data_IF_644040868777
#
_entry.id   IF_644040868777
#
_cell.length_a   1.000
_cell.length_b   1.000
_cell.length_c   1.000
_cell.angle_alpha   90.00
_cell.angle_beta   90.00
_cell.angle_gamma   90.00
#
_symmetry.space_group_name_H-M   'P 1'
#
loop_
_entity.id
_entity.type
_entity.pdbx_description
1 polymer ?
#
# COMPACT_ATOMS: atom_id res chain seq x y z
N UNK A 1 -30.13 10.61 -2.84
CA UNK A 1 -29.01 9.71 -3.52
C UNK A 1 -27.94 9.65 -3.08
N UNK A 2 -27.70 7.91 -2.88
CA UNK A 2 -26.62 7.49 -1.72
C UNK A 2 -24.96 7.76 -2.20
N UNK A 3 -24.50 8.23 -1.77
CA UNK A 3 -23.05 8.86 -1.10
C UNK A 3 -22.17 7.34 -1.74
N UNK A 4 -21.16 7.64 -2.53
CA UNK A 4 -20.40 6.46 -2.83
C UNK A 4 -19.46 5.97 -1.73
N UNK A 5 -19.34 4.98 -1.52
CA UNK A 5 -18.71 4.23 0.02
C UNK A 5 -17.07 4.98 -0.42
N UNK A 6 -16.53 5.69 0.40
CA UNK A 6 -15.14 6.03 0.31
C UNK A 6 -14.29 5.05 -0.08
N UNK A 7 -13.21 4.64 -0.84
CA UNK A 7 -12.40 3.76 -0.96
C UNK A 7 -11.10 3.77 0.21
N UNK A 8 -10.87 2.44 0.79
CA UNK A 8 -10.41 2.52 2.04
C UNK A 8 -8.64 2.27 1.36
N UNK A 9 -7.79 2.72 1.78
CA UNK A 9 -6.54 2.27 1.76
C UNK A 9 -5.49 1.96 3.12
N UNK A 10 -4.86 0.90 2.61
CA UNK A 10 -3.89 0.56 4.13
C UNK A 10 -2.78 0.69 3.59
N UNK A 11 -2.00 1.30 4.01
CA UNK A 11 -0.74 1.92 4.35
C UNK A 11 0.31 1.00 5.48
N UNK A 12 1.01 0.66 5.27
CA UNK A 12 1.99 0.00 5.59
C UNK A 12 3.29 0.88 5.78
N UNK A 13 3.35 1.08 6.61
CA UNK A 13 4.93 2.13 6.86
C UNK A 13 5.59 2.20 8.03
N UNK A 14 6.61 1.38 8.70
CA UNK A 14 7.43 2.03 10.14
C UNK A 14 7.54 3.05 9.85
N UNK A 15 8.25 3.75 9.78
CA UNK A 15 8.70 5.13 10.06
C UNK A 15 7.45 6.55 9.75
N UNK A 16 6.88 6.93 11.79
CA UNK A 16 5.75 7.24 11.95
C UNK A 16 5.29 8.18 10.93
N UNK A 17 6.84 9.68 10.38
CA UNK A 17 6.51 10.56 9.84
C UNK A 17 6.11 10.28 8.85
N UNK A 18 6.50 9.22 7.77
CA UNK A 18 6.34 8.95 6.76
C UNK A 18 4.47 8.06 6.31
N UNK A 19 4.48 7.77 7.12
CA UNK A 19 3.00 7.18 7.52
C UNK A 19 1.74 8.20 7.81
N UNK A 20 2.27 8.80 8.66
CA UNK A 20 1.49 10.24 9.10
C UNK A 20 0.82 11.11 8.13
N UNK A 21 2.49 11.51 7.40
CA UNK A 21 2.05 12.34 5.78
C UNK A 21 1.16 11.26 4.82
N UNK A 22 1.65 10.59 4.59
CA UNK A 22 0.62 9.60 3.77
C UNK A 22 -0.81 9.13 3.98
N UNK A 23 -1.14 9.17 4.89
CA UNK A 23 -2.64 9.39 5.52
C UNK A 23 -3.38 10.72 5.64
N UNK A 24 -2.17 11.93 6.28
CA UNK A 24 -3.03 12.50 5.80
C UNK A 24 -3.46 13.21 4.37
N UNK A 25 -2.09 13.03 3.60
CA UNK A 25 -2.65 13.26 1.85
C UNK A 25 -3.79 12.48 1.54
N UNK A 26 -4.08 10.81 2.15
CA UNK A 26 -4.72 10.12 1.24
C UNK A 26 -6.15 10.43 1.62
N UNK A 27 -6.03 10.67 3.22
CA UNK A 27 -7.53 11.60 3.55
C UNK A 27 -8.07 12.84 2.93
N UNK A 28 -7.39 13.53 2.64
CA UNK A 28 -7.44 14.99 1.98
C UNK A 28 -7.46 14.51 0.78
N UNK A 29 -6.90 13.67 -0.04
CA UNK A 29 -7.70 13.53 -1.57
C UNK A 29 -9.58 12.75 -1.51
N UNK A 30 -9.69 12.30 -0.08
CA UNK A 30 -11.11 11.40 0.41
C UNK A 30 -11.17 10.16 0.18
N UNK A 31 -10.27 9.38 0.39
CA UNK A 31 -9.93 8.27 1.03
C UNK A 31 -10.41 7.74 2.45
N UNK A 32 -10.87 6.96 2.90
CA UNK A 32 -10.55 6.24 4.13
C UNK A 32 -9.50 5.78 4.43
N UNK A 33 -8.40 6.10 5.61
CA UNK A 33 -6.68 5.09 5.64
C UNK A 33 -7.10 4.32 6.99
N UNK A 34 -6.66 2.86 6.77
CA UNK A 34 -6.49 2.35 7.55
C UNK A 34 -4.62 2.20 7.80
N UNK A 35 -4.27 2.22 8.60
CA UNK A 35 -2.70 2.16 8.63
C UNK A 35 -2.35 0.92 9.64
N UNK A 36 -1.18 0.50 9.47
CA UNK A 36 -0.15 -0.48 10.04
C UNK A 36 1.22 -0.06 10.05
N UNK A 37 1.87 0.13 11.66
CA UNK A 37 3.13 0.62 11.78
C UNK A 37 4.38 -0.36 11.29
N UNK A 38 4.21 -2.02 11.15
CA UNK A 38 5.12 -2.54 10.77
C UNK A 38 4.54 -3.67 9.94
N UNK A 39 4.96 -4.60 9.08
CA UNK A 39 4.50 -5.70 8.57
C UNK A 39 3.66 -6.53 9.23
N UNK A 40 3.88 -7.11 10.15
CA UNK A 40 3.36 -8.08 11.32
C UNK A 40 2.10 -7.54 11.89
N UNK A 41 1.72 -6.28 12.09
CA UNK A 41 0.42 -5.40 12.44
C UNK A 41 -0.08 -5.11 10.72
N UNK A 42 0.71 -5.27 9.95
CA UNK A 42 -0.22 -4.90 8.26
C UNK A 42 -1.07 -6.36 7.96
N UNK A 43 0.07 -7.54 8.31
CA UNK A 43 -0.58 -8.76 8.13
C UNK A 43 -1.91 -9.24 8.92
N UNK A 44 -1.74 -8.82 10.30
CA UNK A 44 -3.53 -8.71 10.82
C UNK A 44 -4.26 -7.75 10.37
N UNK A 45 -4.08 -6.89 9.35
CA UNK A 45 -5.07 -5.65 9.11
C UNK A 45 -5.52 -6.57 7.79
N UNK A 46 -4.90 -7.29 7.27
CA UNK A 46 -4.40 -8.10 5.81
C UNK A 46 -5.68 -9.13 6.19
N UNK A 47 -5.83 -9.31 7.56
CA UNK A 47 -6.77 -10.73 7.87
C UNK A 47 -8.30 -10.33 8.15
N UNK A 48 -8.11 -8.90 8.50
CA UNK A 48 -9.53 -8.30 8.50
C UNK A 48 -10.57 -8.33 7.06
N UNK A 49 -9.86 -7.54 6.52
CA UNK A 49 -10.12 -7.51 5.16
C UNK A 49 -10.76 -6.11 5.62
N UNK A 50 -11.38 -5.52 4.20
CA UNK A 50 -12.10 -3.99 4.46
C UNK A 50 -11.42 -2.86 3.88
N UNK A 51 -10.19 -3.50 2.92
CA UNK A 51 -9.59 -2.37 2.10
C UNK A 51 -9.43 -2.54 0.91
N UNK A 52 -9.40 -1.74 -0.22
CA UNK A 52 -9.52 -1.74 -1.67
C UNK A 52 -8.40 -1.52 -2.09
N UNK A 53 -6.91 -1.78 -1.60
CA UNK A 53 -5.70 -0.96 -2.23
C UNK A 53 -4.80 -1.06 -1.16
N UNK A 54 -3.92 -1.69 -1.75
CA UNK A 54 -2.61 -1.48 -0.09
C UNK A 54 -1.25 -0.98 -0.63
N UNK A 55 -0.42 -0.04 0.02
CA UNK A 55 0.52 0.72 -0.01
C UNK A 55 1.62 0.17 1.01
N UNK A 56 2.66 -0.40 0.45
CA UNK A 56 3.64 -0.93 1.75
C UNK A 56 4.93 -0.21 1.47
N UNK A 57 5.45 0.01 2.41
CA UNK A 57 7.01 0.21 2.70
C UNK A 57 7.60 -1.51 2.19
N UNK A 58 9.07 -1.22 1.70
CA UNK A 58 9.20 -3.08 1.47
C UNK A 58 10.36 -3.14 2.63
N UNK A 59 11.21 -2.65 2.49
CA UNK A 59 12.38 -2.57 4.28
C UNK A 59 11.69 -2.13 5.19
N UNK A 60 11.14 -3.48 6.19
CA UNK A 60 10.36 -2.92 7.29
C UNK A 60 11.14 -4.09 8.44
N UNK A 61 11.17 -3.60 9.48
CA UNK A 61 11.22 -5.08 10.30
C UNK A 61 10.03 -6.13 10.83
N UNK A 62 10.42 -7.24 11.20
CA UNK A 62 9.75 -8.47 10.98
C UNK A 62 9.21 -8.66 9.80
N UNK A 63 8.33 -8.25 9.11
CA UNK A 63 7.76 -9.11 8.62
C UNK A 63 8.64 -7.57 7.47
N UNK A 64 9.30 -8.25 5.89
CA UNK A 64 9.29 -7.41 4.95
C UNK A 64 7.74 -7.00 3.77
N UNK A 65 7.77 -5.66 3.46
CA UNK A 65 7.05 -5.95 2.05
C UNK A 65 6.72 -7.08 1.54
N UNK A 66 7.84 -7.47 1.03
CA UNK A 66 7.53 -8.69 0.38
C UNK A 66 7.08 -10.08 1.11
N UNK A 67 7.23 -10.51 2.53
CA UNK A 67 6.34 -11.23 2.93
C UNK A 67 4.77 -10.48 2.83
N UNK A 68 4.51 -9.39 2.53
CA UNK A 68 3.10 -8.62 2.81
C UNK A 68 2.67 -8.77 1.59
N UNK A 69 2.79 -8.67 0.46
CA UNK A 69 2.75 -8.68 -0.96
C UNK A 69 1.91 -10.33 -0.57
N UNK A 70 3.57 -11.18 -0.47
CA UNK A 70 3.21 -12.68 -0.91
C UNK A 70 1.85 -13.36 -0.09
N UNK A 71 1.65 -12.36 0.74
CA UNK A 71 0.36 -13.05 1.88
C UNK A 71 -0.91 -12.23 1.51
N UNK A 72 -0.75 -11.01 0.95
CA UNK A 72 -1.68 -10.27 0.00
C UNK A 72 -2.40 -11.07 -1.03
N UNK A 73 -1.54 -11.14 -2.25
CA UNK A 73 -1.96 -12.37 -2.99
C UNK A 73 -2.16 -13.12 -3.11
N UNK A 74 -1.70 -14.17 -2.07
CA UNK A 74 -2.95 -15.14 -1.72
C UNK A 74 -4.08 -15.60 -1.49
N UNK A 75 -4.22 -14.42 -0.35
CA UNK A 75 -5.69 -14.13 0.22
C UNK A 75 -6.59 -13.39 -0.52
N UNK A 76 -6.07 -12.36 -1.11
CA UNK A 76 -6.54 -10.99 -1.88
C UNK A 76 -6.34 -11.04 -3.04
N UNK A 77 -6.35 -11.72 -4.00
CA UNK A 77 -5.51 -11.37 -5.39
C UNK A 77 -5.66 -10.65 -6.31
N UNK A 78 -6.80 -10.18 -6.14
CA UNK A 78 -7.82 -9.15 -6.82
C UNK A 78 -7.70 -7.24 -6.26
N UNK A 79 -6.93 -7.76 -4.71
CA UNK A 79 -6.73 -6.57 -4.29
C UNK A 79 -5.10 -5.44 -4.63
N UNK A 80 -5.25 -4.42 -5.42
CA UNK A 80 -3.95 -4.12 -5.84
C UNK A 80 -3.12 -3.79 -4.50
N UNK A 81 -1.65 -3.70 -5.23
CA UNK A 81 -0.40 -3.43 -3.97
C UNK A 81 0.51 -2.72 -4.89
N UNK A 82 0.40 -1.12 -3.81
CA UNK A 82 1.93 -0.19 -4.29
C UNK A 82 3.00 -0.49 -3.16
N UNK A 83 3.83 -1.34 -3.28
CA UNK A 83 5.39 -1.18 -2.56
C UNK A 83 5.91 0.02 -3.58
N UNK A 84 6.98 0.18 -2.27
CA UNK A 84 7.60 1.66 -2.10
C UNK A 84 8.92 1.29 -1.84
N UNK A 85 10.22 1.32 -2.57
CA UNK A 85 11.19 0.86 -2.08
C UNK A 85 11.85 2.09 -2.14
N UNK A 86 13.44 2.34 -0.99
CA UNK A 86 14.12 2.81 -0.02
C UNK A 86 14.96 3.66 -1.55
N UNK A 87 16.14 3.55 -1.62
CA UNK A 87 17.16 4.00 -2.44
C UNK A 87 17.86 2.68 -3.24
N UNK A 88 17.13 3.22 -4.69
CA UNK A 88 18.11 2.66 -5.86
C UNK A 88 17.11 0.71 -5.69
N UNK A 89 18.23 -0.19 -5.87
CA UNK A 89 18.17 -1.14 -6.28
C UNK A 89 18.11 -2.65 -4.89
N UNK A 90 17.58 -2.68 -4.49
CA UNK A 90 17.23 -3.13 -3.38
C UNK A 90 16.84 -4.68 -4.16
N UNK A 91 17.75 -5.72 -3.34
CA UNK A 91 17.42 -7.36 -3.77
C UNK A 91 16.01 -7.61 -4.02
N UNK A 92 15.31 -7.25 -3.15
CA UNK A 92 13.93 -7.41 -2.64
C UNK A 92 12.93 -7.20 -3.79
N UNK A 93 13.11 -5.89 -4.48
CA UNK A 93 12.82 -4.98 -5.53
C UNK A 93 12.25 -5.69 -6.19
N UNK A 94 13.11 -6.73 -7.07
CA UNK A 94 13.02 -7.42 -8.56
C UNK A 94 12.20 -8.60 -8.14
N UNK A 95 11.79 -9.06 -6.67
CA UNK A 95 11.04 -10.03 -6.85
C UNK A 95 9.74 -9.47 -6.44
N UNK A 96 9.53 -8.31 -5.74
CA UNK A 96 8.12 -7.57 -6.15
C UNK A 96 7.86 -7.12 -7.46
N UNK A 97 8.31 -7.12 -8.06
CA UNK A 97 7.89 -6.43 -9.33
C UNK A 97 7.28 -7.30 -10.24
N UNK A 98 7.44 -8.87 -9.61
CA UNK A 98 6.74 -10.04 -10.37
C UNK A 98 4.90 -9.87 -9.44
N UNK A 99 5.26 -9.87 -8.64
CA UNK A 99 3.84 -9.62 -7.42
C UNK A 99 3.43 -8.21 -7.26
N UNK A 100 4.10 -7.10 -7.13
CA UNK A 100 3.09 -6.41 -6.74
C UNK A 100 2.43 -5.22 -7.80
N UNK A 101 1.71 -5.02 -7.59
CA UNK A 101 0.73 -4.27 -9.06
C UNK A 101 1.69 -3.23 -9.81
N UNK A 102 2.25 -2.37 -8.87
CA UNK A 102 3.13 -1.42 -8.79
C UNK A 102 4.30 -1.04 -7.80
N UNK A 103 5.60 -0.96 -8.06
CA UNK A 103 6.58 -0.93 -6.93
C UNK A 103 7.05 0.55 -7.34
N UNK A 104 7.17 1.64 -7.24
CA UNK A 104 7.94 3.13 -6.67
C UNK A 104 9.17 3.18 -5.71
N UNK A 105 9.94 4.08 -6.30
CA UNK A 105 10.89 3.85 -5.71
C UNK A 105 10.98 5.86 -4.67
N UNK A 106 11.25 5.94 -3.99
CA UNK A 106 11.57 7.19 -3.12
C UNK A 106 11.99 7.95 -3.74
N UNK A 107 12.15 9.32 -3.57
CA UNK A 107 10.81 10.00 -3.05
C UNK A 107 9.37 10.29 -3.96
N UNK A 108 8.32 9.23 -3.53
CA UNK A 108 7.41 9.18 -3.80
C UNK A 108 6.58 10.53 -3.72
N UNK A 109 5.90 10.97 -4.77
CA UNK A 109 5.48 12.56 -5.33
C UNK A 109 3.92 11.98 -5.19
N UNK A 110 2.89 12.55 -4.30
CA UNK A 110 1.52 12.95 -4.01
C UNK A 110 0.75 12.49 -5.52
N UNK A 111 1.00 13.55 -5.84
CA UNK A 111 0.90 13.44 -7.58
C UNK A 111 0.42 12.58 -8.35
N UNK A 112 1.67 11.95 -8.24
CA UNK A 112 2.39 10.93 -9.10
C UNK A 112 1.14 9.59 -8.24
N UNK A 113 1.34 9.52 -6.90
CA UNK A 113 0.84 8.72 -6.35
C UNK A 113 -0.66 8.18 -6.40
N UNK A 114 -1.54 9.49 -6.30
CA UNK A 114 -2.30 9.63 -6.79
C UNK A 114 -3.33 9.02 -8.32
N UNK A 115 -2.23 9.23 -9.19
CA UNK A 115 -2.82 8.74 -10.33
C UNK A 115 -2.83 7.51 -10.25
N UNK A 116 -1.75 6.60 -9.61
CA UNK A 116 -1.83 5.30 -9.32
C UNK A 116 -2.74 4.62 -9.22
N UNK A 117 -2.85 5.20 -8.03
CA UNK A 117 -4.21 4.63 -6.88
C UNK A 117 -5.49 4.55 -7.92
N UNK A 118 -5.90 5.91 -8.70
CA UNK A 118 -6.60 6.00 -9.32
C UNK A 118 -6.54 5.14 -10.45
N UNK A 119 -6.02 4.60 -11.21
CA UNK A 119 -6.04 4.01 -12.10
C UNK A 119 -6.24 2.30 -11.77
N UNK A 120 -5.53 1.83 -10.52
CA UNK A 120 -5.45 0.55 -9.68
C UNK A 120 -6.89 0.65 -9.52
N UNK A 121 -7.27 1.36 -8.64
CA UNK A 121 -8.73 1.24 -8.35
C UNK A 121 -9.37 0.89 -9.53
N UNK A 122 -9.79 1.50 -10.81
CA UNK A 122 -10.39 1.36 -11.63
C UNK A 122 -10.72 0.47 -12.32
N UNK A 123 -9.34 -0.15 -12.83
CA UNK A 123 -8.88 -1.33 -12.72
C UNK A 123 -9.67 -2.93 -11.97
N UNK A 124 -10.25 -2.29 -11.41
CA UNK A 124 -10.41 -3.61 -10.16
C UNK A 124 -11.69 -3.20 -10.14
N UNK A 125 -13.03 -2.01 -10.50
CA UNK A 125 -14.00 -2.05 -10.65
C UNK A 125 -14.96 -3.65 -11.32
#
# INVERSE_FOLDING_TARGET
MEKEKSRVILVIEDDEDIRNVLIKHLTYLGYAVLSAADGMEGLKVLESGGYDLVITDIVMPFVSGVGVVTALKEKHPDIPVIAITGYGKEPEAAALEKKADLVLAKPVRIAELKKHIETLLAQRS
#
